data_IF_398104762362
#
_entry.id   IF_398104762362
#
_cell.length_a   1.000
_cell.length_b   1.000
_cell.length_c   1.000
_cell.angle_alpha   90.00
_cell.angle_beta   90.00
_cell.angle_gamma   90.00
#
_symmetry.space_group_name_H-M   'P 1'
#
loop_
_entity.id
_entity.type
_entity.pdbx_description
1 polymer ?
#
# COMPACT_ATOMS: atom_id res chain seq x y z
N UNK A 1 -12.46 -30.72 6.09
CA UNK A 1 -13.10 -29.87 4.71
C UNK A 1 -12.62 -28.56 5.31
N UNK A 2 -12.20 -27.87 4.58
CA UNK A 2 -11.45 -26.67 4.22
C UNK A 2 -12.61 -25.83 3.95
N UNK A 3 -12.60 -24.82 4.54
CA UNK A 3 -13.65 -23.37 4.07
C UNK A 3 -13.69 -23.15 2.66
N UNK A 4 -14.30 -23.17 1.77
CA UNK A 4 -14.21 -23.06 0.22
C UNK A 4 -13.63 -21.33 0.41
N UNK A 5 -13.35 -20.82 -0.82
CA UNK A 5 -12.99 -19.50 -0.78
C UNK A 5 -13.87 -18.60 -1.04
N UNK A 6 -15.34 -19.56 -0.90
CA UNK A 6 -16.66 -18.92 -1.04
C UNK A 6 -16.82 -18.09 0.60
N UNK A 7 -16.46 -18.83 1.44
CA UNK A 7 -17.10 -19.09 2.92
C UNK A 7 -16.15 -17.72 3.23
N UNK A 8 -14.49 -18.20 3.34
CA UNK A 8 -13.89 -16.69 3.31
C UNK A 8 -13.87 -15.71 3.02
N UNK A 9 -14.59 -15.11 1.67
CA UNK A 9 -14.97 -13.64 1.27
C UNK A 9 -16.17 -13.75 2.44
N UNK A 10 -17.05 -14.21 2.72
CA UNK A 10 -18.09 -13.45 3.30
C UNK A 10 -17.57 -13.38 4.97
N UNK A 11 -16.72 -14.37 5.38
CA UNK A 11 -16.28 -13.29 6.40
C UNK A 11 -15.43 -12.71 6.73
N UNK A 12 -14.65 -12.41 5.65
CA UNK A 12 -14.18 -11.16 5.42
C UNK A 12 -14.67 -9.87 5.60
N UNK A 13 -15.63 -9.66 4.15
CA UNK A 13 -16.86 -8.78 4.78
C UNK A 13 -17.07 -8.86 6.23
N UNK A 14 -17.80 -9.45 6.83
CA UNK A 14 -18.60 -9.73 8.16
C UNK A 14 -17.10 -8.99 8.87
N UNK A 15 -15.87 -8.89 8.95
CA UNK A 15 -14.66 -8.66 9.39
C UNK A 15 -14.61 -7.07 8.88
N UNK A 16 -14.92 -6.81 7.69
CA UNK A 16 -14.80 -5.21 7.29
C UNK A 16 -15.84 -4.48 7.80
N UNK A 17 -17.28 -5.09 7.92
CA UNK A 17 -18.29 -4.51 8.04
C UNK A 17 -17.88 -4.20 9.74
N UNK A 18 -17.87 -5.24 10.86
CA UNK A 18 -17.92 -4.75 11.77
C UNK A 18 -16.76 -3.90 12.32
N UNK A 19 -15.13 -4.16 11.54
CA UNK A 19 -13.82 -2.84 12.50
C UNK A 19 -14.09 -1.91 11.67
N UNK A 20 -14.80 -1.64 10.39
CA UNK A 20 -14.91 -0.48 9.48
C UNK A 20 -13.92 -0.11 8.62
N UNK A 21 -13.45 0.34 7.00
CA UNK A 21 -12.93 0.79 6.73
C UNK A 21 -11.75 1.83 7.17
N UNK A 22 -11.93 2.56 7.84
CA UNK A 22 -11.21 3.35 8.69
C UNK A 22 -9.80 2.71 9.82
N UNK A 23 -10.72 1.16 10.34
CA UNK A 23 -9.52 1.07 10.97
C UNK A 23 -7.95 -0.03 10.47
N UNK A 24 -8.62 -0.49 9.20
CA UNK A 24 -8.33 -1.95 8.18
C UNK A 24 -7.63 -1.08 7.20
N UNK A 25 -7.21 0.07 6.95
CA UNK A 25 -6.46 1.13 5.71
C UNK A 25 -5.42 1.18 6.57
N UNK A 26 -4.82 1.59 7.78
CA UNK A 26 -4.03 1.73 8.18
C UNK A 26 -2.99 0.52 8.56
N UNK A 27 -3.91 -0.26 9.30
CA UNK A 27 -3.08 -1.68 9.00
C UNK A 27 -2.44 -2.37 7.83
N UNK A 28 -3.70 -2.27 7.03
CA UNK A 28 -3.47 -2.75 5.85
C UNK A 28 -1.67 -2.08 5.21
N UNK A 29 -2.11 -1.17 5.77
CA UNK A 29 -0.64 -0.16 5.09
C UNK A 29 0.58 -1.02 5.62
N UNK A 30 0.51 -0.61 7.19
CA UNK A 30 2.04 -1.49 7.71
C UNK A 30 2.40 -2.86 7.30
N UNK A 31 1.10 -3.65 7.09
CA UNK A 31 1.27 -5.39 6.84
C UNK A 31 1.65 -5.42 5.37
N UNK A 32 1.53 -4.36 4.76
CA UNK A 32 1.43 -4.04 2.93
C UNK A 32 3.05 -3.75 2.70
N UNK A 33 3.50 -2.91 3.74
CA UNK A 33 5.27 -2.58 4.11
C UNK A 33 5.89 -3.66 4.31
N UNK A 34 5.85 -4.30 5.36
CA UNK A 34 6.08 -5.41 5.81
C UNK A 34 6.30 -6.32 4.71
N UNK A 35 5.17 -6.71 3.89
CA UNK A 35 5.34 -7.98 3.28
C UNK A 35 6.19 -7.56 2.09
N UNK A 36 6.08 -6.28 1.53
CA UNK A 36 6.73 -5.81 0.47
C UNK A 36 8.00 -5.57 0.80
N UNK A 37 8.66 -5.08 1.75
CA UNK A 37 10.10 -5.32 2.02
C UNK A 37 10.83 -6.97 2.46
N UNK A 38 9.41 -8.31 3.22
CA UNK A 38 9.80 -9.36 2.95
C UNK A 38 9.74 -10.14 1.17
N UNK A 39 8.87 -9.95 1.03
CA UNK A 39 9.69 -10.21 -0.36
C UNK A 39 10.23 -9.67 -0.92
N UNK A 40 10.97 -8.18 -0.71
CA UNK A 40 12.06 -7.84 -1.70
C UNK A 40 13.00 -8.48 -1.10
N UNK A 41 13.74 -8.77 0.01
CA UNK A 41 14.80 -9.34 0.83
C UNK A 41 14.64 -10.68 0.03
N UNK A 42 13.78 -11.56 0.17
CA UNK A 42 13.42 -13.23 -0.50
C UNK A 42 13.95 -12.76 -2.14
N UNK A 43 13.17 -11.91 -2.69
CA UNK A 43 13.98 -11.84 -4.12
C UNK A 43 14.97 -11.41 -4.76
N UNK A 44 15.83 -9.93 -3.28
CA UNK A 44 17.12 -10.17 -3.70
C UNK A 44 18.27 -11.60 -3.50
N UNK A 45 17.75 -12.22 -2.79
CA UNK A 45 18.50 -13.44 -2.44
C UNK A 45 18.81 -14.38 -4.10
N UNK A 46 17.47 -14.56 -4.61
CA UNK A 46 17.37 -15.06 -5.73
C UNK A 46 17.39 -15.05 -6.89
N UNK A 47 17.39 -13.15 -7.09
CA UNK A 47 18.17 -12.75 -8.56
C UNK A 47 18.42 -11.27 -8.28
N UNK A 48 19.58 -10.99 -9.04
CA UNK A 48 20.46 -9.79 -8.49
C UNK A 48 19.47 -8.28 -9.66
N UNK A 49 19.86 -7.22 -9.76
CA UNK A 49 18.71 -6.47 -9.43
C UNK A 49 18.16 -6.04 -10.74
N UNK A 50 16.96 -6.11 -10.43
CA UNK A 50 15.76 -5.10 -11.06
C UNK A 50 14.68 -4.56 -10.67
N UNK A 51 14.78 -3.58 -10.84
CA UNK A 51 13.94 -2.45 -10.50
C UNK A 51 12.96 -2.30 -9.09
N UNK A 52 13.47 -1.48 -8.22
CA UNK A 52 12.28 -1.44 -7.43
C UNK A 52 11.73 0.19 -7.56
N UNK A 53 11.39 0.76 -8.75
CA UNK A 53 10.93 2.27 -9.01
C UNK A 53 9.58 2.46 -7.83
N UNK A 54 9.59 3.42 -7.09
CA UNK A 54 9.00 4.22 -6.70
C UNK A 54 7.36 3.82 -6.80
N UNK A 55 6.92 3.99 -6.21
CA UNK A 55 5.15 4.17 -5.60
C UNK A 55 5.38 4.99 -3.84
N UNK A 56 4.89 6.31 -4.27
CA UNK A 56 3.72 6.81 -3.02
C UNK A 56 4.49 7.55 -2.43
N UNK A 57 4.71 8.61 -2.35
CA UNK A 57 4.61 10.12 -1.05
C UNK A 57 5.43 11.01 -1.66
N UNK A 58 4.64 11.43 -2.57
CA UNK A 58 5.03 13.11 -2.62
C UNK A 58 3.99 13.46 -3.46
N UNK A 59 2.99 14.34 -3.20
CA UNK A 59 1.86 15.01 -3.63
C UNK A 59 2.56 16.45 -3.48
N UNK A 60 2.80 17.18 -4.62
CA UNK A 60 3.69 18.41 -4.66
C UNK A 60 2.52 19.09 -5.50
N UNK A 61 2.13 19.76 -4.77
CA UNK A 61 0.63 20.57 -5.35
C UNK A 61 1.44 22.00 -6.40
N UNK A 62 1.62 22.01 -7.22
CA UNK A 62 2.09 22.91 -8.83
C UNK A 62 1.16 24.09 -8.30
N UNK A 63 1.05 24.91 -7.31
CA UNK A 63 0.64 25.85 -7.57
C UNK A 63 1.90 27.26 -7.18
N UNK A 64 2.71 27.23 -7.44
CA UNK A 64 3.21 28.64 -7.76
C UNK A 64 2.51 30.17 -7.92
N UNK A 65 1.71 30.38 -6.74
CA UNK A 65 1.91 31.95 -6.60
C UNK A 65 2.45 32.80 -6.83
N UNK A 66 2.45 34.21 -7.49
CA UNK A 66 2.82 35.36 -7.19
C UNK A 66 4.05 35.92 -8.53
N UNK A 67 2.96 36.55 -9.32
CA UNK A 67 3.77 37.65 -10.11
C UNK A 67 4.57 38.90 -9.07
N UNK A 68 5.89 39.00 -9.77
CA UNK A 68 6.50 40.45 -9.58
C UNK A 68 7.88 40.58 -10.36
N UNK A 69 7.67 41.25 -11.03
CA UNK A 69 8.98 42.55 -11.28
C UNK A 69 10.42 42.12 -10.92
N UNK A 70 11.48 42.10 -12.01
CA UNK A 70 12.23 43.47 -11.93
C UNK A 70 12.74 43.35 -13.50
N UNK A 71 12.36 44.61 -14.51
CA UNK A 71 13.55 45.57 -13.74
C UNK A 71 14.80 45.67 -14.89
#
# INVERSE_FOLDING_TARGET
>A
MAPSIWQILIVVVLIVLLFGRGKISGVMGDVAKGIKSFKKGMAEEEESPRKVERTGEDAVDVTPNGEKKDA
#
